data_IF_936553903184
#
_entry.id   IF_936553903184
#
_cell.length_a   1.000
_cell.length_b   1.000
_cell.length_c   1.000
_cell.angle_alpha   90.00
_cell.angle_beta   90.00
_cell.angle_gamma   90.00
#
_symmetry.space_group_name_H-M   'P 1'
#
loop_
_entity.id
_entity.type
_entity.pdbx_description
1 polymer ?
#
# COMPACT_ATOMS: atom_id res chain seq x y z
N UNK A 1 -16.69 -11.31 -4.82
CA UNK A 1 -17.80 -11.24 -5.85
C UNK A 1 -17.72 -13.06 -5.70
N UNK A 2 -19.21 -13.48 -6.49
CA UNK A 2 -19.75 -15.16 -6.10
C UNK A 2 -19.86 -14.93 -7.89
N UNK A 3 -19.65 -16.67 -8.01
CA UNK A 3 -20.21 -16.77 -9.59
C UNK A 3 -21.69 -16.79 -9.65
N UNK A 4 -21.90 -16.35 -10.90
CA UNK A 4 -23.43 -16.20 -11.10
C UNK A 4 -24.65 -17.26 -10.76
N UNK A 5 -23.93 -18.72 -10.72
CA UNK A 5 -24.94 -19.81 -10.63
C UNK A 5 -24.40 -19.71 -9.03
N UNK A 6 -23.98 -19.53 -8.23
CA UNK A 6 -23.78 -18.92 -6.49
C UNK A 6 -24.79 -18.07 -6.40
N UNK A 7 -25.44 -16.96 -6.91
CA UNK A 7 -25.97 -15.46 -6.19
C UNK A 7 -27.25 -15.82 -5.88
N UNK A 8 -28.03 -17.05 -5.85
CA UNK A 8 -28.84 -17.43 -5.11
C UNK A 8 -28.88 -17.77 -3.68
N UNK A 9 -27.52 -18.30 -3.62
CA UNK A 9 -26.87 -18.53 -2.40
C UNK A 9 -26.80 -17.69 -1.20
N UNK A 10 -26.20 -16.58 -2.03
CA UNK A 10 -26.01 -15.30 -1.19
C UNK A 10 -26.66 -14.92 0.02
N UNK A 11 -26.23 -14.08 1.33
CA UNK A 11 -26.85 -13.81 2.42
C UNK A 11 -28.47 -12.41 1.72
N UNK A 12 -28.92 -12.73 2.63
CA UNK A 12 -30.41 -12.01 2.89
C UNK A 12 -30.03 -10.35 3.77
N UNK A 13 -30.56 -9.68 3.80
CA UNK A 13 -31.33 -9.53 2.81
C UNK A 13 -30.62 -8.71 1.41
N UNK A 14 -30.93 -8.28 0.21
CA UNK A 14 -30.74 -8.12 -0.63
C UNK A 14 -31.34 -7.21 -1.68
N UNK A 15 -31.01 -5.82 -2.59
CA UNK A 15 -32.06 -5.14 -3.04
C UNK A 15 -31.79 -5.46 -5.01
N UNK A 16 -33.18 -5.77 -5.55
CA UNK A 16 -33.40 -6.34 -6.63
C UNK A 16 -33.82 -5.25 -7.34
N UNK A 17 -33.54 -5.42 -8.66
CA UNK A 17 -33.88 -4.30 -9.55
C UNK A 17 -35.40 -5.13 -10.17
N UNK A 18 -36.27 -4.69 -10.21
CA UNK A 18 -37.77 -5.11 -10.90
C UNK A 18 -37.48 -5.17 -12.69
N UNK A 19 -38.60 -5.37 -13.09
CA UNK A 19 -38.73 -5.10 -14.53
C UNK A 19 -39.50 -4.36 -14.83
N UNK A 20 -40.14 -3.35 -14.35
CA UNK A 20 -40.69 -2.08 -14.36
C UNK A 20 -39.41 -1.14 -13.99
N UNK A 21 -38.18 -1.42 -13.63
CA UNK A 21 -36.77 -0.67 -13.09
C UNK A 21 -37.34 -0.04 -11.47
N UNK A 22 -38.15 -0.52 -10.65
CA UNK A 22 -38.44 -0.05 -9.39
C UNK A 22 -36.82 -1.14 -8.67
N UNK A 23 -37.31 -0.56 -7.42
CA UNK A 23 -36.09 -1.87 -6.83
C UNK A 23 -36.79 -2.21 -5.75
N UNK A 24 -36.52 -3.14 -5.07
CA UNK A 24 -37.06 -4.20 -3.81
C UNK A 24 -35.81 -4.47 -3.05
N UNK A 25 -36.35 -4.78 -1.54
CA UNK A 25 -35.69 -5.39 -0.64
C UNK A 25 -35.90 -6.64 -0.71
N UNK A 26 -35.59 -8.04 -1.14
CA UNK A 26 -35.66 -9.73 -0.91
C UNK A 26 -34.93 -9.41 0.40
N UNK A 27 -36.02 -10.02 1.38
CA UNK A 27 -35.88 -10.36 2.66
C UNK A 27 -35.40 -11.90 2.63
N UNK A 28 -35.72 -12.82 2.06
CA UNK A 28 -35.84 -14.29 2.28
C UNK A 28 -35.78 -14.91 0.98
N UNK A 29 -34.74 -16.16 0.86
CA UNK A 29 -34.86 -16.74 -0.65
C UNK A 29 -34.59 -18.49 0.04
N UNK A 30 -35.48 -19.59 -0.13
CA UNK A 30 -34.61 -20.95 0.37
C UNK A 30 -33.63 -20.87 -0.22
N UNK A 31 -32.75 -20.74 -0.84
CA UNK A 31 -31.36 -21.30 -1.32
C UNK A 31 -30.41 -20.38 -0.91
N UNK A 32 -30.82 -19.73 -0.23
CA UNK A 32 -29.71 -18.31 0.51
C UNK A 32 -29.14 -19.36 1.64
N UNK A 33 -27.77 -18.44 1.91
CA UNK A 33 -26.85 -18.68 3.25
C UNK A 33 -27.74 -18.24 4.48
N UNK A 34 -28.92 -17.71 4.06
CA UNK A 34 -29.49 -16.63 5.32
C UNK A 34 -29.03 -15.31 5.39
N UNK A 35 -29.89 -14.89 6.71
CA UNK A 35 -29.27 -13.65 7.58
C UNK A 35 -28.13 -13.56 7.75
N UNK A 36 -26.53 -12.97 7.59
CA UNK A 36 -25.46 -13.23 8.49
C UNK A 36 -25.00 -11.78 9.23
N UNK A 37 -25.84 -10.69 9.17
CA UNK A 37 -25.65 -8.85 9.57
C UNK A 37 -27.29 -8.92 9.78
N UNK A 38 -27.39 -7.60 11.03
CA UNK A 38 -28.58 -7.33 11.50
C UNK A 38 -28.27 -5.87 10.37
N UNK A 39 -27.98 -5.27 9.50
CA UNK A 39 -28.49 -4.02 8.75
C UNK A 39 -27.43 -4.40 7.98
N UNK A 40 -27.76 -3.63 6.41
CA UNK A 40 -27.81 -3.59 4.84
C UNK A 40 -26.30 -3.29 4.94
N UNK A 41 -25.46 -2.97 5.90
CA UNK A 41 -24.16 -2.22 5.50
C UNK A 41 -23.88 -0.96 6.03
N UNK A 42 -22.29 -0.32 6.73
CA UNK A 42 -22.32 0.53 6.74
C UNK A 42 -22.79 2.20 6.41
N UNK A 43 -23.75 2.51 6.46
CA UNK A 43 -24.08 3.82 5.20
C UNK A 43 -23.25 5.16 5.24
N UNK A 44 -22.76 5.10 5.97
CA UNK A 44 -21.20 6.34 6.08
C UNK A 44 -20.15 5.88 5.06
N UNK A 45 -19.84 4.57 5.34
CA UNK A 45 -18.53 3.59 4.02
C UNK A 45 -19.44 3.51 2.59
N UNK A 46 -20.87 3.46 3.14
CA UNK A 46 -21.48 2.63 1.29
C UNK A 46 -21.10 4.57 1.00
N UNK A 47 -21.34 5.50 1.84
CA UNK A 47 -21.92 6.71 0.82
C UNK A 47 -20.23 7.35 0.19
N UNK A 48 -19.24 6.63 0.94
CA UNK A 48 -17.79 7.80 0.57
C UNK A 48 -17.35 6.45 -0.29
N UNK A 49 -17.58 5.30 -0.95
CA UNK A 49 -17.84 4.67 -1.87
C UNK A 49 -18.33 5.05 -2.93
N UNK A 50 -19.32 5.68 -2.70
CA UNK A 50 -20.41 6.23 -3.74
C UNK A 50 -19.88 7.41 -4.29
N UNK A 51 -19.68 8.08 -3.47
CA UNK A 51 -19.07 9.58 -3.69
C UNK A 51 -17.69 9.34 -4.86
N UNK A 52 -16.41 8.70 -4.25
CA UNK A 52 -15.58 8.52 -4.88
C UNK A 52 -15.99 7.85 -6.15
N UNK A 53 -16.79 6.59 -6.44
CA UNK A 53 -16.53 6.47 -8.07
C UNK A 53 -17.69 7.13 -8.42
N UNK A 54 -18.96 8.50 -8.42
CA UNK A 54 -19.07 9.17 -8.80
C UNK A 54 -18.39 10.44 -9.08
N UNK A 55 -17.27 10.39 -8.03
CA UNK A 55 -16.09 11.57 -8.86
C UNK A 55 -15.30 11.18 -9.95
N UNK A 56 -14.82 9.69 -9.90
CA UNK A 56 -13.49 9.57 -10.75
C UNK A 56 -14.84 9.22 -12.28
N UNK A 57 -15.67 8.71 -12.01
CA UNK A 57 -16.43 8.09 -13.15
C UNK A 57 -15.87 6.86 -13.61
N UNK A 58 -16.58 6.37 -14.81
CA UNK A 58 -15.67 4.92 -15.34
C UNK A 58 -14.57 4.83 -15.49
N UNK A 59 -14.08 5.80 -16.33
CA UNK A 59 -13.10 5.89 -17.18
C UNK A 59 -11.74 5.88 -16.29
N UNK A 60 -12.07 6.97 -15.12
CA UNK A 60 -10.59 7.14 -14.16
C UNK A 60 -11.15 5.84 -13.26
N UNK A 61 -11.73 5.73 -12.82
CA UNK A 61 -12.07 4.07 -11.60
C UNK A 61 -10.69 2.98 -12.02
N UNK A 62 -11.22 2.60 -13.45
CA UNK A 62 -10.23 1.76 -14.38
C UNK A 62 -8.51 2.34 -14.51
N UNK A 63 -8.71 3.36 -14.50
CA UNK A 63 -7.13 4.02 -14.67
C UNK A 63 -6.66 4.01 -13.11
N UNK A 64 -7.32 4.18 -12.06
CA UNK A 64 -6.54 4.23 -10.90
C UNK A 64 -5.88 3.04 -10.09
N UNK A 65 -6.10 1.87 -10.54
CA UNK A 65 -5.76 0.87 -10.39
C UNK A 65 -3.95 0.78 -11.33
N UNK A 66 -3.89 1.48 -12.58
CA UNK A 66 -3.02 1.30 -13.55
C UNK A 66 -2.05 2.13 -13.38
N UNK A 67 -2.52 3.67 -12.29
CA UNK A 67 -1.56 4.50 -12.25
C UNK A 67 -0.63 3.92 -10.71
N UNK A 68 -1.92 3.24 -10.02
CA UNK A 68 -1.37 3.05 -8.34
C UNK A 68 0.18 1.90 -8.81
N UNK A 69 -0.13 1.02 -9.77
CA UNK A 69 0.79 -0.17 -10.21
C UNK A 69 2.33 0.79 -11.48
N UNK A 70 1.85 1.89 -11.75
CA UNK A 70 2.79 2.40 -12.92
C UNK A 70 4.08 3.30 -11.24
N UNK A 71 2.98 3.47 -10.25
CA UNK A 71 3.40 4.42 -9.31
C UNK A 71 4.52 3.62 -8.43
N UNK A 72 4.12 2.47 -8.05
CA UNK A 72 4.90 1.70 -7.45
C UNK A 72 5.49 0.69 -7.51
N UNK A 73 6.00 0.88 -9.15
CA UNK A 73 6.83 0.16 -9.95
C UNK A 73 8.07 1.04 -10.07
N UNK A 74 7.72 2.24 -10.31
CA UNK A 74 8.49 3.30 -10.67
C UNK A 74 9.58 4.01 -9.81
N UNK A 75 8.94 4.12 -8.30
CA UNK A 75 9.78 4.06 -7.19
C UNK A 75 10.78 3.07 -6.82
N UNK A 76 9.92 1.65 -6.78
CA UNK A 76 10.72 0.43 -6.67
C UNK A 76 12.22 0.50 -7.37
N UNK A 77 12.13 1.02 -9.20
CA UNK A 77 13.08 0.71 -9.63
C UNK A 77 14.58 1.98 -9.57
N UNK A 78 13.64 2.77 -9.08
CA UNK A 78 14.49 4.22 -8.55
C UNK A 78 15.24 3.96 -7.68
N UNK A 79 15.01 3.06 -6.78
CA UNK A 79 15.42 3.27 -5.23
C UNK A 79 16.35 1.99 -4.83
N UNK A 80 16.33 0.80 -6.57
CA UNK A 80 16.86 -0.57 -6.09
C UNK A 80 18.27 -0.58 -5.90
N UNK A 81 19.20 0.77 -6.18
CA UNK A 81 20.51 0.75 -5.85
C UNK A 81 20.69 1.36 -3.95
N UNK A 82 19.53 1.68 -3.95
CA UNK A 82 20.16 2.17 -2.17
C UNK A 82 19.08 1.35 -1.77
N UNK A 83 18.27 0.45 -1.91
CA UNK A 83 17.44 0.00 -0.78
C UNK A 83 17.92 -1.97 -1.11
N UNK A 84 17.31 -2.44 -0.66
CA UNK A 84 17.85 -3.87 -0.65
C UNK A 84 16.10 -4.76 -0.93
N UNK A 85 16.21 -5.06 -2.10
CA UNK A 85 15.13 -5.53 -3.10
C UNK A 85 15.05 -6.89 -3.16
N UNK A 86 14.29 -7.79 -1.73
CA UNK A 86 14.44 -9.11 -1.83
C UNK A 86 13.45 -9.37 -3.13
N UNK A 87 12.20 -8.90 -3.52
CA UNK A 87 11.26 -9.41 -4.71
C UNK A 87 11.32 -8.23 -5.69
N UNK A 88 12.58 -9.12 -6.97
CA UNK A 88 12.61 -8.49 -7.66
C UNK A 88 11.33 -8.67 -9.21
N UNK A 89 10.37 -8.15 -8.58
CA UNK A 89 9.14 -8.41 -9.82
C UNK A 89 8.15 -7.38 -9.85
N UNK A 90 6.95 -7.29 -11.05
CA UNK A 90 6.84 -6.26 -11.42
C UNK A 90 5.43 -6.88 -10.20
N UNK A 91 5.05 -5.46 -9.33
CA UNK A 91 4.38 -5.50 -8.17
C UNK A 91 2.87 -4.88 -8.59
N UNK A 92 1.96 -5.01 -8.01
CA UNK A 92 0.65 -3.96 -8.02
C UNK A 92 0.78 -2.59 -7.28
N UNK A 93 0.18 -2.22 -6.36
CA UNK A 93 0.14 -0.99 -5.74
C UNK A 93 1.16 -0.80 -4.75
N UNK A 94 1.98 -1.62 -4.07
CA UNK A 94 2.93 -1.77 -3.04
C UNK A 94 3.97 -2.93 -3.33
N UNK A 95 5.09 -2.12 -2.49
CA UNK A 95 6.18 -3.38 -2.98
C UNK A 95 6.79 -3.32 -1.63
N UNK A 96 8.13 -3.63 -1.05
CA UNK A 96 9.01 -4.09 0.07
C UNK A 96 10.02 -3.83 -0.09
N UNK A 97 11.04 -3.21 0.37
CA UNK A 97 12.41 -3.38 0.88
C UNK A 97 13.02 -3.91 1.89
N UNK A 98 14.25 -4.54 2.41
CA UNK A 98 14.64 -4.85 3.37
C UNK A 98 15.59 -4.37 3.49
N UNK A 99 15.53 -3.19 4.27
CA UNK A 99 16.86 -2.01 4.69
C UNK A 99 17.47 -1.71 3.30
N UNK A 100 18.51 -0.77 4.15
CA UNK A 100 19.25 -0.19 3.38
C UNK A 100 20.58 -1.66 2.59
N UNK A 101 20.89 -0.80 1.05
CA UNK A 101 21.79 -1.39 1.00
C UNK A 101 23.36 -1.55 1.85
N UNK A 102 23.80 0.28 1.79
CA UNK A 102 24.54 0.53 2.93
C UNK A 102 23.94 1.34 4.01
N UNK A 103 24.07 0.82 4.84
CA UNK A 103 23.44 1.44 6.18
C UNK A 103 24.18 2.02 7.07
N UNK A 104 25.24 2.23 6.52
CA UNK A 104 26.73 2.94 7.40
C UNK A 104 27.18 1.80 8.35
N UNK A 105 26.92 0.50 8.53
CA UNK A 105 27.87 -0.06 9.42
C UNK A 105 29.19 -0.20 9.20
N UNK A 106 29.85 -0.22 10.05
CA UNK A 106 31.34 -0.29 9.87
C UNK A 106 31.62 -1.96 11.24
N UNK A 107 33.02 -2.46 9.97
CA UNK A 107 33.15 -3.65 10.87
C UNK A 107 34.86 -3.32 10.72
N UNK A 108 35.42 -4.23 12.22
CA UNK A 108 37.13 -4.10 12.53
C UNK A 108 37.61 -5.60 11.34
N UNK A 109 39.10 -5.58 11.23
CA UNK A 109 39.46 -6.94 10.65
C UNK A 109 38.87 -8.07 11.29
N UNK A 110 38.66 -8.48 12.74
CA UNK A 110 37.95 -9.26 13.69
C UNK A 110 36.47 -9.70 13.23
N UNK A 111 35.53 -8.48 12.20
CA UNK A 111 34.37 -8.75 12.13
C UNK A 111 33.48 -8.17 13.42
N UNK A 112 33.91 -7.45 14.29
CA UNK A 112 33.47 -6.36 14.88
C UNK A 112 33.17 -5.82 14.71
N UNK A 113 31.65 -5.30 15.09
CA UNK A 113 31.02 -4.43 14.88
C UNK A 113 31.84 -2.76 15.95
N UNK A 114 31.96 -2.03 14.60
CA UNK A 114 32.97 -0.97 15.24
C UNK A 114 31.29 0.36 15.26
N UNK A 115 30.84 0.60 14.38
CA UNK A 115 29.58 1.50 14.16
C UNK A 115 28.52 1.00 13.97
N UNK A 116 27.20 0.98 14.55
CA UNK A 116 25.61 0.56 14.06
C UNK A 116 25.24 1.18 12.99
N UNK A 117 24.63 0.49 12.29
CA UNK A 117 23.86 0.82 10.89
C UNK A 117 22.91 1.50 11.24
N UNK A 118 22.09 2.50 10.44
CA UNK A 118 20.72 2.69 10.64
C UNK A 118 19.67 1.79 10.23
N UNK A 119 18.84 1.86 11.03
CA UNK A 119 17.58 0.76 11.14
C UNK A 119 17.04 0.81 10.15
N UNK A 120 15.42 0.11 9.95
CA UNK A 120 14.53 0.69 8.87
C UNK A 120 13.33 1.87 9.85
N UNK A 121 13.69 1.98 11.12
CA UNK A 121 12.71 2.65 11.59
C UNK A 121 13.52 3.87 12.04
N UNK A 122 15.14 4.10 11.63
CA UNK A 122 15.84 5.37 11.47
C UNK A 122 15.69 5.70 10.25
N UNK A 123 15.04 5.12 9.29
CA UNK A 123 14.83 5.99 8.00
C UNK A 123 13.16 6.43 7.75
N UNK A 124 13.29 5.85 8.57
CA UNK A 124 11.01 5.90 8.81
C UNK A 124 10.91 7.24 9.70
N UNK A 125 12.12 7.22 10.99
CA UNK A 125 11.73 8.83 11.66
C UNK A 125 12.42 9.95 11.09
N UNK A 126 13.49 9.63 10.19
CA UNK A 126 14.48 10.45 9.36
C UNK A 126 13.33 11.02 8.13
N UNK A 127 12.43 10.35 7.47
CA UNK A 127 11.57 10.78 6.73
C UNK A 127 10.57 11.72 6.94
N UNK A 128 10.12 11.53 8.39
CA UNK A 128 9.34 12.48 9.36
C UNK A 128 9.98 14.01 9.35
N UNK A 129 11.20 13.76 9.77
CA UNK A 129 12.05 15.26 9.26
C UNK A 129 11.59 15.72 8.19
N UNK A 130 11.66 14.80 6.84
CA UNK A 130 11.64 15.53 5.84
C UNK A 130 10.12 15.75 4.92
N UNK A 131 9.41 15.75 6.35
CA UNK A 131 7.74 16.11 6.46
C UNK A 131 7.15 14.83 5.30
N UNK A 132 7.35 13.34 5.34
CA UNK A 132 6.97 12.82 4.92
C UNK A 132 6.10 11.69 5.86
N UNK A 133 5.08 10.80 5.70
CA UNK A 133 4.18 9.95 6.20
C UNK A 133 5.29 9.17 6.48
N UNK A 134 5.92 8.19 7.39
CA UNK A 134 6.35 7.28 7.47
C UNK A 134 5.13 5.97 7.31
N UNK A 135 6.51 5.20 6.02
CA UNK A 135 5.65 3.95 5.28
C UNK A 135 5.43 2.84 6.51
N UNK A 136 4.67 1.94 6.21
CA UNK A 136 4.71 0.86 7.35
C UNK A 136 5.85 -0.17 7.08
N UNK A 137 6.86 0.03 8.34
CA UNK A 137 7.95 -0.83 8.69
C UNK A 137 7.67 -2.63 9.70
N UNK A 138 8.56 -3.31 9.26
CA UNK A 138 8.69 -4.00 10.09
C UNK A 138 7.38 -4.81 9.47
N UNK A 139 6.82 -4.90 8.67
CA UNK A 139 5.84 -5.48 8.04
C UNK A 139 6.36 -5.91 6.43
N UNK A 140 5.95 -6.99 5.68
CA UNK A 140 5.83 -8.34 6.28
C UNK A 140 6.64 -8.86 7.39
N UNK A 141 6.35 -9.82 8.07
CA UNK A 141 7.35 -10.63 9.24
C UNK A 141 8.40 -11.47 8.01
N UNK A 142 8.33 -12.28 7.15
CA UNK A 142 9.54 -12.25 6.26
C UNK A 142 10.80 -11.24 5.86
N UNK A 143 10.97 -10.37 6.15
CA UNK A 143 12.30 -9.61 6.03
C UNK A 143 12.41 -8.97 7.50
N UNK A 144 13.55 -8.86 8.04
CA UNK A 144 13.59 -8.26 9.08
C UNK A 144 13.44 -6.47 9.45
N UNK A 145 14.31 -6.06 7.79
CA UNK A 145 14.06 -4.58 7.95
C UNK A 145 13.16 -4.05 7.43
N UNK A 146 12.22 -4.87 6.84
CA UNK A 146 10.87 -4.70 6.00
C UNK A 146 10.55 -2.94 5.95
N UNK A 147 10.46 -2.83 4.83
CA UNK A 147 9.81 -1.16 4.41
C UNK A 147 9.22 -1.11 3.59
N UNK A 148 7.49 -1.43 3.56
CA UNK A 148 6.34 -0.90 2.65
C UNK A 148 5.94 0.21 2.09
N UNK A 149 6.22 0.16 0.74
CA UNK A 149 5.65 1.69 0.24
C UNK A 149 4.34 1.13 -0.72
N UNK A 150 3.56 1.82 -0.50
CA UNK A 150 2.39 2.01 -1.20
C UNK A 150 2.15 3.59 -1.88
N UNK A 151 2.34 3.95 -2.84
CA UNK A 151 2.10 5.00 -3.99
C UNK A 151 0.48 5.38 -4.30
N UNK A 152 -0.10 6.06 -3.98
CA UNK A 152 -1.42 6.10 -4.05
C UNK A 152 -1.93 6.32 -5.81
N UNK A 153 -2.86 6.53 -6.45
CA UNK A 153 -3.08 6.76 -8.05
C UNK A 153 -3.20 8.16 -7.77
N UNK A 154 -3.25 9.10 -6.55
CA UNK A 154 -3.50 10.94 -6.09
C UNK A 154 -2.05 11.05 -6.51
N UNK A 155 -1.31 10.22 -6.21
CA UNK A 155 0.14 11.11 -6.44
C UNK A 155 0.93 11.53 -7.45
N UNK A 156 1.15 12.63 -7.90
CA UNK A 156 1.39 13.54 -9.12
C UNK A 156 3.42 13.01 -8.85
N UNK A 157 3.58 13.22 -10.12
CA UNK A 157 4.98 12.88 -10.34
C UNK A 157 5.78 13.53 -9.55
N UNK A 158 5.53 14.46 -9.71
CA UNK A 158 6.70 15.46 -8.83
C UNK A 158 6.79 15.34 -7.67
N UNK A 159 5.47 15.10 -7.02
CA UNK A 159 5.60 14.10 -5.28
C UNK A 159 5.93 13.31 -5.54
N UNK A 160 5.96 12.25 -6.60
CA UNK A 160 7.21 10.93 -6.15
C UNK A 160 8.22 11.09 -6.71
N UNK A 161 8.58 11.56 -7.72
CA UNK A 161 10.25 12.00 -7.42
C UNK A 161 10.60 12.98 -6.47
N UNK A 162 10.16 13.96 -5.84
CA UNK A 162 10.51 14.35 -4.72
C UNK A 162 10.51 13.11 -3.79
N UNK A 163 9.52 12.36 -3.26
CA UNK A 163 9.77 11.54 -2.74
C UNK A 163 11.14 10.40 -2.54
N UNK A 164 11.01 10.01 -4.07
CA UNK A 164 12.27 9.33 -4.24
C UNK A 164 13.78 9.95 -4.35
N UNK A 165 13.79 11.39 -4.12
CA UNK A 165 14.69 12.29 -3.81
C UNK A 165 15.17 12.20 -2.50
N UNK A 166 14.26 12.15 -1.80
CA UNK A 166 14.29 12.39 -0.32
C UNK A 166 15.00 10.80 0.25
N UNK A 167 14.18 9.65 -0.59
CA UNK A 167 14.55 8.19 0.35
C UNK A 167 16.47 8.11 -0.14
N UNK A 168 16.40 8.48 -1.64
CA UNK A 168 18.19 8.57 -2.08
C UNK A 168 18.57 9.42 -1.16
N UNK A 169 18.26 10.46 -0.66
CA UNK A 169 19.18 11.54 0.36
C UNK A 169 19.37 10.48 1.68
N UNK A 170 18.67 10.00 2.07
CA UNK A 170 18.27 9.43 3.75
C UNK A 170 19.13 7.95 3.43
N UNK A 171 19.56 7.32 2.36
CA UNK A 171 20.30 6.25 2.14
C UNK A 171 22.05 6.82 2.10
N UNK A 172 21.99 8.31 1.37
CA UNK A 172 23.61 8.94 1.38
C UNK A 172 24.20 9.18 2.85
N UNK A 173 22.98 9.85 3.53
CA UNK A 173 22.95 10.09 4.81
C UNK A 173 23.44 9.09 6.07
N UNK A 174 22.83 8.01 5.97
CA UNK A 174 23.15 6.52 6.13
C UNK A 174 24.82 6.22 6.22
N UNK A 175 25.17 5.86 4.64
CA UNK A 175 26.12 5.58 4.13
C UNK A 175 27.27 6.49 4.94
N UNK A 176 27.20 7.70 5.12
CA UNK A 176 28.16 8.76 5.51
C UNK A 176 28.52 8.54 7.10
N UNK A 177 27.24 8.86 7.35
CA UNK A 177 26.93 8.89 9.18
C UNK A 177 25.55 8.32 9.76
N UNK A 178 25.28 7.02 9.98
CA UNK A 178 23.56 6.57 10.44
C UNK A 178 23.33 7.24 11.63
N UNK A 179 24.59 7.64 12.23
CA UNK A 179 23.92 8.85 13.62
C UNK A 179 22.99 10.15 13.26
N UNK A 180 23.04 10.33 12.23
CA UNK A 180 22.26 11.49 11.51
C UNK A 180 20.88 11.15 11.34
N UNK A 181 20.48 9.89 11.34
CA UNK A 181 19.28 9.09 11.64
C UNK A 181 18.50 8.61 12.60
N UNK A 182 19.15 8.96 14.04
CA UNK A 182 19.15 8.52 15.06
C UNK A 182 18.81 9.60 16.09
#
# INVERSE_FOLDING_TARGET
GAAARLADCLPRPRVIREADGHFRIETEKDSSAGRVSAFMGNFGIILRAYSYILSLGRRNLLLAGKLATLNANYIKEELRDCYKLPIDSICKHEFVFDGLIDDGSRKDADGNETRPGATTLDVAKRLLDYGYHAPTIYFPLLFHQSIMIEPTETESKESIDAFIAVMKKIAAEAAEDPMLLK
#
